data_IF_019298961125
#
_entry.id   IF_019298961125
#
_cell.length_a   1.000
_cell.length_b   1.000
_cell.length_c   1.000
_cell.angle_alpha   90.00
_cell.angle_beta   90.00
_cell.angle_gamma   90.00
#
_symmetry.space_group_name_H-M   'P 1'
#
loop_
_entity.id
_entity.type
_entity.pdbx_description
1 polymer ?
#
# COMPACT_ATOMS: atom_id res chain seq x y z
N UNK A 1 -20.10 -5.25 29.19
CA UNK A 1 -19.80 -5.99 27.92
C UNK A 1 -19.47 -5.52 26.86
N UNK A 2 -20.36 -4.46 26.12
CA UNK A 2 -20.15 -3.67 25.06
C UNK A 2 -18.72 -2.70 24.92
N UNK A 3 -18.44 -2.22 25.90
CA UNK A 3 -17.71 -1.37 25.74
C UNK A 3 -16.18 -2.32 25.73
N UNK A 4 -15.75 -3.20 25.99
CA UNK A 4 -14.77 -4.06 25.78
C UNK A 4 -14.76 -4.35 24.68
N UNK A 5 -15.60 -4.68 24.29
CA UNK A 5 -15.62 -5.77 23.10
C UNK A 5 -15.63 -4.21 22.05
N UNK A 6 -16.20 -3.06 22.06
CA UNK A 6 -15.26 -1.87 21.27
C UNK A 6 -13.93 -1.30 21.04
N UNK A 7 -13.32 -1.48 22.74
CA UNK A 7 -12.40 -0.70 23.02
C UNK A 7 -11.19 -1.98 22.25
N UNK A 8 -11.36 -3.40 22.08
CA UNK A 8 -10.56 -4.42 21.47
C UNK A 8 -10.51 -4.02 19.94
N UNK A 9 -11.67 -4.22 19.42
CA UNK A 9 -12.02 -3.65 18.15
C UNK A 9 -10.78 -2.58 17.54
N UNK A 10 -11.12 -1.46 17.61
CA UNK A 10 -10.68 -0.14 17.50
C UNK A 10 -9.25 -0.71 17.55
N UNK A 11 -8.40 -0.93 18.99
CA UNK A 11 -7.24 -1.07 18.64
C UNK A 11 -6.69 -2.17 18.03
N UNK A 12 -7.25 -3.42 17.14
CA UNK A 12 -7.09 -4.25 16.33
C UNK A 12 -6.91 -2.88 14.87
N UNK A 13 -8.11 -2.29 14.54
CA UNK A 13 -8.20 -1.30 13.49
C UNK A 13 -6.93 -0.66 13.35
N UNK A 14 -6.69 0.06 14.72
CA UNK A 14 -5.66 1.43 14.64
C UNK A 14 -4.36 0.03 14.71
N UNK A 15 -4.32 -0.52 14.59
CA UNK A 15 -3.46 -1.40 14.76
C UNK A 15 -2.24 -1.85 13.21
N UNK A 16 -3.93 -2.32 12.50
CA UNK A 16 -3.86 -2.51 11.46
C UNK A 16 -3.79 -1.53 10.43
N UNK A 17 -4.18 -0.07 10.67
CA UNK A 17 -3.91 0.93 10.10
C UNK A 17 -2.67 1.66 10.20
N UNK A 18 -2.03 1.46 11.54
CA UNK A 18 -0.73 1.41 11.77
C UNK A 18 0.08 0.79 11.14
N UNK A 19 -0.20 -0.36 10.61
CA UNK A 19 0.94 -1.61 10.06
C UNK A 19 0.82 -1.15 8.55
N UNK A 20 -0.15 -0.12 7.97
CA UNK A 20 -0.28 0.39 6.62
C UNK A 20 0.27 1.31 6.37
N UNK A 21 0.55 2.49 7.13
CA UNK A 21 1.08 3.88 7.03
C UNK A 21 3.07 3.43 7.71
N UNK A 22 3.00 2.27 8.00
CA UNK A 22 4.46 2.01 8.01
C UNK A 22 5.15 1.52 6.84
N UNK A 23 4.49 0.63 6.40
CA UNK A 23 4.57 0.21 5.03
C UNK A 23 4.95 1.06 3.87
N UNK A 24 4.22 2.19 4.39
CA UNK A 24 4.00 3.62 3.50
C UNK A 24 5.32 4.24 3.36
N UNK A 25 5.57 4.49 4.85
CA UNK A 25 6.31 5.74 5.32
C UNK A 25 8.31 4.68 5.20
N UNK A 26 8.34 3.20 4.69
CA UNK A 26 8.96 2.85 4.67
C UNK A 26 9.61 2.71 3.63
N UNK A 27 8.33 2.70 2.43
CA UNK A 27 9.22 3.06 1.23
C UNK A 27 9.51 4.45 0.95
N UNK A 28 8.74 5.25 1.46
CA UNK A 28 9.72 6.76 1.60
C UNK A 28 11.26 6.65 2.01
N UNK A 29 11.32 6.14 3.22
CA UNK A 29 12.76 5.95 4.01
C UNK A 29 13.66 5.25 3.03
N UNK A 30 13.22 4.24 2.28
CA UNK A 30 14.20 2.94 1.28
C UNK A 30 15.23 4.89 -0.07
N UNK A 31 13.84 5.28 -0.57
CA UNK A 31 13.93 5.97 -1.57
C UNK A 31 15.30 7.44 -1.12
N UNK A 32 14.80 7.98 0.35
CA UNK A 32 15.48 8.89 0.44
C UNK A 32 16.84 8.43 1.47
N UNK A 33 16.75 7.48 1.77
CA UNK A 33 18.30 6.71 2.74
C UNK A 33 18.74 6.38 2.11
N UNK A 34 18.49 5.20 0.97
CA UNK A 34 19.91 4.58 0.17
C UNK A 34 20.29 5.09 -1.26
N UNK A 35 18.43 5.29 -2.08
CA UNK A 35 18.70 6.08 -3.17
C UNK A 35 19.41 7.51 -3.71
N UNK A 36 18.86 8.24 -2.42
CA UNK A 36 18.86 9.87 -2.22
C UNK A 36 18.56 10.47 -3.57
N UNK A 37 17.17 9.75 -4.63
CA UNK A 37 17.15 10.92 -5.36
C UNK A 37 15.61 11.08 -5.30
N UNK A 38 14.85 11.85 -4.96
CA UNK A 38 13.22 12.69 -5.34
C UNK A 38 12.64 11.98 -6.07
N UNK A 39 11.73 11.11 -5.74
CA UNK A 39 10.66 10.37 -6.36
C UNK A 39 8.79 11.65 -5.82
N UNK A 40 8.83 12.18 -7.00
CA UNK A 40 7.93 13.00 -6.99
C UNK A 40 6.37 11.57 -7.28
N UNK A 41 6.51 10.94 -7.66
CA UNK A 41 5.70 9.86 -8.29
C UNK A 41 4.84 8.99 -7.32
N UNK A 42 5.53 8.74 -5.89
CA UNK A 42 5.75 7.92 -5.06
C UNK A 42 4.14 7.76 -4.51
N UNK A 43 3.79 8.90 -4.46
CA UNK A 43 2.18 9.39 -3.95
C UNK A 43 1.39 8.42 -5.19
N UNK A 44 1.59 8.44 -6.46
CA UNK A 44 0.77 7.70 -7.05
C UNK A 44 0.85 6.09 -7.60
N UNK A 45 2.14 5.78 -7.16
CA UNK A 45 2.50 4.67 -6.66
C UNK A 45 1.39 3.81 -5.95
N UNK A 46 1.54 4.56 -4.79
CA UNK A 46 0.66 4.17 -3.81
C UNK A 46 -0.78 3.76 -4.20
N UNK A 47 -1.66 5.26 -4.78
CA UNK A 47 -2.14 5.18 -5.39
C UNK A 47 -2.92 4.21 -6.24
N UNK A 48 -1.80 3.53 -6.73
CA UNK A 48 -2.01 2.80 -7.85
C UNK A 48 -2.49 1.20 -7.06
N UNK A 49 -1.54 1.05 -6.27
CA UNK A 49 -1.86 0.02 -5.37
C UNK A 49 -3.48 -0.07 -4.57
N UNK A 50 -3.68 1.26 -3.75
CA UNK A 50 -5.11 1.46 -3.03
C UNK A 50 -6.32 1.32 -4.12
N UNK A 51 -6.25 1.82 -5.33
CA UNK A 51 -7.31 1.38 -6.17
C UNK A 51 -7.26 0.04 -7.26
N UNK A 52 -5.62 -0.68 -6.97
CA UNK A 52 -5.75 -2.02 -7.51
C UNK A 52 -6.50 -3.20 -6.64
N UNK A 53 -6.55 -2.43 -4.90
CA UNK A 53 -7.13 -3.66 -4.17
C UNK A 53 -8.39 -3.56 -4.20
N UNK A 54 -9.04 -2.07 -3.86
CA UNK A 54 -10.41 -1.66 -4.61
C UNK A 54 -11.10 -2.43 -5.62
N UNK A 55 -10.38 -2.21 -6.42
CA UNK A 55 -11.23 -3.04 -7.83
C UNK A 55 -11.06 -4.33 -7.61
N UNK A 56 -10.16 -5.08 -6.97
CA UNK A 56 -9.95 -6.55 -6.94
C UNK A 56 -10.93 -6.74 -6.32
N UNK A 57 -11.34 -6.08 -4.86
CA UNK A 57 -12.34 -6.01 -4.10
C UNK A 57 -13.66 -6.05 -4.74
N UNK A 58 -14.05 -5.23 -5.67
CA UNK A 58 -15.30 -4.72 -6.29
C UNK A 58 -15.54 -5.80 -7.03
N UNK A 59 -14.54 -6.06 -7.88
CA UNK A 59 -14.60 -6.96 -8.91
C UNK A 59 -15.03 -8.69 -9.03
N UNK A 60 -13.44 -9.37 -7.78
CA UNK A 60 -13.25 -10.38 -7.34
C UNK A 60 -13.56 -10.83 -6.39
N UNK A 61 -14.27 -9.87 -5.37
CA UNK A 61 -14.50 -10.13 -4.17
C UNK A 61 -13.28 -10.69 -3.03
N UNK A 62 -11.75 -10.51 -3.70
CA UNK A 62 -11.30 -10.68 -2.56
C UNK A 62 -10.95 -9.14 -1.70
N UNK A 63 -10.52 -9.75 -0.28
CA UNK A 63 -9.95 -8.84 0.84
C UNK A 63 -8.52 -8.13 0.40
N UNK A 64 -8.47 -6.66 0.22
CA UNK A 64 -7.53 -6.08 0.41
C UNK A 64 -5.76 -6.84 0.38
N UNK A 65 -5.77 -7.65 2.15
CA UNK A 65 -4.58 -7.88 2.26
C UNK A 65 -4.49 -9.27 0.83
N UNK A 66 -5.57 -9.84 0.82
CA UNK A 66 -5.23 -10.66 -0.15
C UNK A 66 -4.97 -10.11 -1.52
N UNK A 67 -5.63 -9.34 -1.54
CA UNK A 67 -5.02 -8.97 -3.45
C UNK A 67 -3.25 -8.10 -3.19
N UNK A 68 -2.35 -7.94 -2.20
CA UNK A 68 -1.76 -7.57 -1.94
C UNK A 68 -0.38 -7.99 -2.86
N UNK A 69 -0.71 -9.38 -3.24
CA UNK A 69 0.66 -10.29 -4.12
C UNK A 69 0.32 -9.67 -5.45
N UNK A 70 -0.71 -9.80 -5.98
CA UNK A 70 -1.17 -9.16 -7.36
C UNK A 70 -0.80 -7.49 -7.35
N UNK A 71 -1.57 -6.82 -6.65
CA UNK A 71 -1.02 -5.64 -6.88
C UNK A 71 0.49 -5.13 -6.57
N UNK A 72 1.37 -6.12 -5.78
CA UNK A 72 2.75 -5.79 -5.81
C UNK A 72 3.43 -6.37 -6.90
N UNK A 73 2.88 -6.85 -7.93
CA UNK A 73 3.26 -7.66 -9.15
C UNK A 73 2.85 -6.87 -10.33
N UNK A 74 1.84 -5.98 -10.37
CA UNK A 74 1.33 -5.36 -11.09
C UNK A 74 1.98 -3.86 -10.69
N UNK A 75 2.58 -3.73 -9.64
CA UNK A 75 3.60 -2.11 -9.15
C UNK A 75 4.81 -2.67 -9.67
N UNK A 76 4.82 -3.37 -9.88
CA UNK A 76 6.52 -4.01 -9.74
C UNK A 76 6.68 -4.05 -11.98
N UNK A 77 5.59 -4.53 -12.43
CA UNK A 77 6.02 -4.32 -13.65
C UNK A 77 5.40 -3.18 -14.15
N UNK A 78 4.53 -1.59 -13.67
CA UNK A 78 4.17 -0.38 -13.69
C UNK A 78 5.56 0.23 -14.06
N UNK A 79 6.05 -0.01 -12.85
CA UNK A 79 7.26 0.91 -12.10
C UNK A 79 8.48 0.40 -12.93
N UNK A 80 8.26 -0.68 -13.38
CA UNK A 80 9.57 -1.44 -14.48
C UNK A 80 9.32 -0.38 -15.46
N UNK A 81 8.21 -0.48 -16.24
CA UNK A 81 7.99 -0.22 -17.29
C UNK A 81 8.23 1.78 -17.55
N UNK A 82 7.83 2.76 -16.22
CA UNK A 82 8.24 3.99 -15.92
C UNK A 82 9.45 4.45 -15.75
N UNK A 83 10.55 3.78 -15.45
CA UNK A 83 12.00 3.08 -15.32
C UNK A 83 12.88 3.70 -16.56
N UNK A 84 12.05 2.30 -17.46
CA UNK A 84 12.80 2.75 -19.06
C UNK A 84 12.31 3.80 -19.97
N UNK A 85 10.68 4.71 -19.46
CA UNK A 85 10.28 5.21 -20.40
C UNK A 85 10.70 6.41 -20.09
N UNK A 86 10.97 6.67 -18.72
CA UNK A 86 10.91 8.23 -18.55
C UNK A 86 12.50 8.37 -18.27
N UNK A 87 13.60 7.82 -17.47
CA UNK A 87 14.70 7.53 -17.17
C UNK A 87 15.91 6.55 -17.62
#
# INVERSE_FOLDING_TARGET
MVAVELIVRDLAFGLMLGCVFSVVAHGLNIIWGVVKVVNIAHGEFIMLGAYGAYFLNLFIGITPLESAPVDAVIGLFVGYAFYYAFL
#
